data_IF_529127506077
#
_entry.id   IF_529127506077
#
_cell.length_a   1.000
_cell.length_b   1.000
_cell.length_c   1.000
_cell.angle_alpha   90.00
_cell.angle_beta   90.00
_cell.angle_gamma   90.00
#
_symmetry.space_group_name_H-M   'P 1'
#
loop_
_entity.id
_entity.type
_entity.pdbx_description
1 polymer ?
#
# COMPACT_ATOMS: atom_id res chain seq x y z
N UNK A 1 11.98 2.71 3.87
CA UNK A 1 13.59 2.13 4.84
C UNK A 1 13.39 1.16 5.47
N UNK A 2 12.13 1.33 6.43
CA UNK A 2 11.85 0.43 7.05
C UNK A 2 10.21 -0.02 6.98
N UNK A 3 9.81 -1.35 7.10
CA UNK A 3 9.05 -2.53 7.35
C UNK A 3 8.71 -2.96 5.70
N UNK A 4 7.51 -4.00 5.63
CA UNK A 4 6.79 -4.10 4.24
C UNK A 4 6.31 -3.39 3.06
N UNK A 5 6.80 -3.55 1.83
CA UNK A 5 5.56 -2.79 0.74
C UNK A 5 4.17 -3.87 1.31
N UNK A 6 3.04 -2.55 0.81
CA UNK A 6 2.03 -3.22 0.98
C UNK A 6 1.04 -2.60 -0.52
N UNK A 7 0.33 -3.56 -0.56
CA UNK A 7 -0.79 -3.38 -2.12
C UNK A 7 -2.16 -3.58 -1.72
N UNK A 8 -3.20 -2.84 -2.00
CA UNK A 8 -4.91 -3.45 -1.71
C UNK A 8 -5.17 -3.41 -3.08
N UNK A 9 -6.13 -4.66 -3.56
CA UNK A 9 -6.91 -4.97 -4.84
C UNK A 9 -8.95 -4.39 -3.81
N UNK A 10 -9.14 -3.84 -5.09
CA UNK A 10 -10.17 -3.04 -4.60
C UNK A 10 -11.51 -3.52 -6.09
N UNK A 11 -12.47 -4.34 -5.25
CA UNK A 11 -13.09 -4.36 -6.94
C UNK A 11 -14.74 -3.81 -6.45
N UNK A 12 -15.30 -3.11 -7.07
CA UNK A 12 -16.68 -2.46 -6.88
C UNK A 12 -18.01 -3.14 -7.72
N UNK A 13 -18.51 -3.64 -7.02
CA UNK A 13 -19.68 -4.24 -7.58
C UNK A 13 -20.93 -3.40 -8.04
N UNK A 14 -20.93 -2.80 -7.20
CA UNK A 14 -21.90 -1.40 -7.85
C UNK A 14 -21.40 -0.10 -7.93
N UNK A 15 -21.84 0.86 -9.15
CA UNK A 15 -21.56 1.85 -9.69
C UNK A 15 -22.16 3.22 -8.85
N UNK A 16 -23.24 2.98 -8.50
CA UNK A 16 -23.81 3.81 -7.50
C UNK A 16 -22.72 4.48 -6.13
N UNK A 17 -22.07 4.68 -6.09
CA UNK A 17 -21.29 5.57 -5.35
C UNK A 17 -21.86 6.49 -5.16
N UNK A 18 -21.77 6.76 -3.97
CA UNK A 18 -23.28 8.38 -3.38
C UNK A 18 -22.09 8.74 -2.09
N UNK A 19 -22.26 10.14 -1.82
CA UNK A 19 -22.00 10.88 -0.36
C UNK A 19 -20.26 10.85 -1.01
N UNK A 20 -19.77 11.01 0.05
CA UNK A 20 -18.40 11.64 0.60
C UNK A 20 -17.35 10.53 -0.14
N UNK A 21 -17.58 9.53 -0.20
CA UNK A 21 -16.68 8.63 -1.39
C UNK A 21 -16.67 8.91 -2.92
N UNK A 22 -17.23 9.96 -3.59
CA UNK A 22 -16.79 10.81 -4.85
C UNK A 22 -15.39 11.51 -4.33
N UNK A 23 -15.68 11.74 -3.47
CA UNK A 23 -14.13 13.18 -2.96
C UNK A 23 -13.27 12.11 -2.73
N UNK A 24 -12.99 10.92 -2.94
CA UNK A 24 -11.75 9.92 -2.56
C UNK A 24 -10.93 10.07 -3.93
N UNK A 25 -10.68 11.68 -4.48
CA UNK A 25 -9.28 12.00 -5.56
C UNK A 25 -7.91 12.15 -4.74
N UNK A 26 -7.14 11.88 -5.56
CA UNK A 26 -5.98 12.18 -4.62
C UNK A 26 -5.86 12.20 -3.36
N UNK A 27 -5.38 10.52 -2.80
CA UNK A 27 -5.62 10.05 -1.60
C UNK A 27 -4.17 10.35 -0.77
N UNK A 28 -3.19 10.79 -1.44
CA UNK A 28 -1.88 11.16 -1.36
C UNK A 28 -2.19 12.84 -0.72
N UNK A 29 -3.07 13.70 -1.10
CA UNK A 29 -3.58 14.62 -0.50
C UNK A 29 -4.10 14.69 0.80
N UNK A 30 -4.73 13.47 0.82
CA UNK A 30 -5.66 13.31 2.34
C UNK A 30 -4.74 13.29 3.80
N UNK A 31 -5.33 14.00 4.39
CA UNK A 31 -4.90 14.19 6.20
C UNK A 31 -5.16 12.65 6.07
N UNK A 32 -4.28 12.14 7.66
CA UNK A 32 -4.29 10.35 8.20
C UNK A 32 -5.53 10.54 8.55
N UNK A 33 -6.46 11.45 9.49
CA UNK A 33 -7.25 11.09 9.93
C UNK A 33 -8.28 10.87 8.44
N UNK A 34 -8.60 11.99 7.18
CA UNK A 34 -9.45 12.03 6.20
C UNK A 34 -9.28 10.42 5.41
N UNK A 35 -7.61 9.91 5.66
CA UNK A 35 -7.73 8.34 5.13
C UNK A 35 -8.47 7.43 5.74
N UNK A 36 -8.24 7.69 7.43
CA UNK A 36 -9.07 6.77 8.13
C UNK A 36 -9.84 6.64 8.44
N UNK A 37 -11.49 7.80 8.14
CA UNK A 37 -12.51 8.05 7.42
C UNK A 37 -12.83 7.32 6.91
N UNK A 38 -12.38 7.59 4.99
CA UNK A 38 -12.10 6.36 3.95
C UNK A 38 -12.23 5.28 4.09
N UNK A 39 -10.79 4.95 5.11
CA UNK A 39 -10.88 3.40 4.71
C UNK A 39 -12.10 2.67 5.92
N UNK A 40 -12.37 3.68 6.74
CA UNK A 40 -14.30 2.96 7.42
C UNK A 40 -15.25 2.59 6.35
N UNK A 41 -15.18 3.68 5.66
CA UNK A 41 -16.01 3.50 4.49
C UNK A 41 -15.93 2.94 3.62
N UNK A 42 -14.97 2.83 3.20
CA UNK A 42 -14.88 1.38 2.35
C UNK A 42 -14.65 0.33 2.87
N UNK A 43 -14.35 -0.17 3.60
CA UNK A 43 -14.00 -1.64 4.38
C UNK A 43 -15.36 -2.15 4.56
N UNK A 44 -16.42 -1.01 5.40
CA UNK A 44 -17.45 -1.60 5.37
C UNK A 44 -18.92 -2.21 4.62
N UNK A 45 -18.39 -1.54 3.33
CA UNK A 45 -19.30 -1.54 2.39
C UNK A 45 -19.35 -3.23 1.68
N UNK A 46 -20.74 -3.68 1.83
CA UNK A 46 -21.07 -4.93 1.57
C UNK A 46 -20.95 -4.93 -0.56
N UNK A 47 -21.26 -3.46 -0.99
CA UNK A 47 -20.90 -3.73 -2.33
C UNK A 47 -19.29 -3.24 -3.05
N UNK A 48 -18.49 -3.08 -2.14
CA UNK A 48 -17.00 -3.05 -2.03
C UNK A 48 -15.55 -4.28 -1.77
N UNK A 49 -15.61 -5.38 -2.96
CA UNK A 49 -14.42 -6.58 -2.09
C UNK A 49 -13.05 -6.07 -2.41
N UNK A 50 -12.58 -6.37 -1.40
CA UNK A 50 -11.13 -5.90 -1.39
C UNK A 50 -10.05 -6.75 -0.70
N UNK A 51 -9.19 -6.79 -0.94
CA UNK A 51 -7.85 -7.54 0.06
C UNK A 51 -6.76 -6.54 -0.21
N UNK A 52 -6.16 -7.06 1.01
CA UNK A 52 -4.38 -6.56 0.97
C UNK A 52 -3.93 -7.23 1.03
N UNK A 53 -1.96 -7.69 0.21
CA UNK A 53 -0.90 -7.99 0.62
C UNK A 53 0.23 -7.23 1.10
N UNK A 54 1.30 -8.06 1.71
CA UNK A 54 2.40 -7.19 2.16
C UNK A 54 3.55 -7.96 1.54
N UNK A 55 4.45 -7.56 1.41
CA UNK A 55 5.96 -8.36 1.13
C UNK A 55 7.19 -7.37 1.71
N UNK A 56 7.77 -8.41 2.46
CA UNK A 56 8.31 -8.26 3.44
C UNK A 56 9.89 -7.42 3.08
N UNK A 57 10.34 -6.61 3.89
CA UNK A 57 11.82 -6.01 4.06
C UNK A 57 12.43 -7.11 3.06
N UNK A 58 12.80 -8.20 3.94
CA UNK A 58 13.74 -9.50 3.49
C UNK A 58 13.57 -9.73 2.11
N UNK A 59 12.13 -9.39 1.34
CA UNK A 59 12.00 -10.22 0.10
C UNK A 59 11.95 -8.37 -1.03
N UNK A 60 12.06 -7.64 -0.38
CA UNK A 60 12.34 -5.94 -0.81
C UNK A 60 13.69 -6.19 -1.10
N UNK A 61 15.05 -6.75 -0.32
CA UNK A 61 16.29 -6.88 -0.44
C UNK A 61 16.84 -7.79 -1.42
N UNK A 62 15.92 -8.61 -1.29
CA UNK A 62 16.34 -9.89 -2.83
C UNK A 62 15.79 -9.44 -3.95
N UNK A 63 14.62 -9.17 -4.09
CA UNK A 63 14.08 -8.51 -5.43
C UNK A 63 14.07 -7.51 -5.63
N UNK A 64 14.29 -6.25 -4.83
CA UNK A 64 14.36 -4.95 -5.37
C UNK A 64 12.75 -4.59 -4.90
N UNK A 65 12.32 -2.99 -5.06
CA UNK A 65 11.40 -2.46 -4.31
C UNK A 65 9.99 -2.45 -5.61
N UNK A 66 10.84 -2.65 -6.60
CA UNK A 66 9.64 -2.34 -8.12
C UNK A 66 8.89 -3.96 -8.19
N UNK A 67 9.64 -5.03 -8.52
CA UNK A 67 9.15 -6.35 -8.06
C UNK A 67 8.71 -6.79 -6.93
N UNK A 68 9.49 -6.04 -5.75
CA UNK A 68 8.32 -6.54 -4.20
C UNK A 68 7.08 -5.65 -4.46
N UNK A 69 6.84 -4.30 -5.11
CA UNK A 69 5.48 -3.50 -5.41
C UNK A 69 4.35 -4.58 -6.03
N UNK A 70 5.00 -5.28 -7.18
CA UNK A 70 4.47 -5.95 -8.37
C UNK A 70 3.88 -7.26 -7.65
N UNK A 71 4.67 -7.90 -6.86
CA UNK A 71 4.33 -9.10 -6.09
C UNK A 71 3.43 -8.67 -4.65
N UNK A 72 3.23 -7.80 -4.68
CA UNK A 72 2.20 -7.35 -3.36
C UNK A 72 1.04 -7.05 -4.18
N UNK A 73 1.15 -6.86 -5.51
CA UNK A 73 -0.08 -6.03 -6.19
C UNK A 73 -0.65 -7.42 -6.71
N UNK A 74 0.14 -8.39 -7.06
CA UNK A 74 -0.19 -9.25 -7.53
C UNK A 74 -0.82 -10.60 -6.72
N UNK A 75 -0.15 -10.59 -5.28
CA UNK A 75 -1.00 -11.39 -4.17
C UNK A 75 -2.17 -10.73 -3.88
N UNK A 76 -2.43 -9.31 -3.65
CA UNK A 76 -3.60 -9.14 -3.58
C UNK A 76 -4.62 -9.05 -4.63
N UNK A 77 -4.62 -9.14 -5.38
CA UNK A 77 -5.36 -9.35 -6.58
C UNK A 77 -6.18 -10.87 -6.45
N UNK A 78 -5.01 -11.74 -6.07
CA UNK A 78 -5.08 -13.20 -5.84
C UNK A 78 -5.80 -13.45 -4.77
N UNK A 79 -5.63 -12.65 -3.49
CA UNK A 79 -6.84 -12.75 -2.73
C UNK A 79 -8.17 -12.10 -2.67
N UNK A 80 -8.24 -11.39 -3.93
CA UNK A 80 -9.57 -11.13 -3.91
C UNK A 80 -10.69 -12.37 -3.96
N UNK A 81 -11.82 -12.24 -3.03
CA UNK A 81 -12.81 -13.20 -2.94
C UNK A 81 -13.59 -13.38 -4.27
N UNK A 82 -13.92 -12.35 -5.41
CA UNK A 82 -14.47 -12.08 -6.46
C UNK A 82 -13.43 -11.58 -7.11
N UNK A 83 -12.88 -12.73 -8.33
CA UNK A 83 -12.22 -12.00 -9.67
C UNK A 83 -12.76 -11.63 -10.53
N UNK A 84 -12.20 -10.39 -10.68
CA UNK A 84 -12.17 -9.43 -11.64
C UNK A 84 -12.08 -9.64 -13.28
N UNK A 85 -12.70 -9.54 -14.18
CA UNK A 85 -12.66 -9.34 -15.65
C UNK A 85 -11.31 -8.30 -15.93
N UNK A 86 -11.11 -7.87 -15.67
CA UNK A 86 -10.29 -6.17 -16.12
C UNK A 86 -9.60 -5.86 -14.69
N UNK A 87 -8.41 -5.12 -14.73
CA UNK A 87 -7.69 -4.84 -13.63
C UNK A 87 -7.22 -3.37 -14.49
N UNK A 88 -7.01 -2.57 -13.37
CA UNK A 88 -6.84 -0.71 -13.84
C UNK A 88 -5.60 -0.87 -12.35
N UNK A 89 -4.46 -0.81 -12.67
CA UNK A 89 -3.26 -0.57 -11.92
C UNK A 89 -2.32 0.81 -11.87
N UNK A 90 -2.40 1.29 -10.44
CA UNK A 90 -1.50 2.90 -10.54
C UNK A 90 0.12 2.21 -11.21
N UNK A 91 0.50 3.50 -12.24
CA UNK A 91 2.13 3.51 -12.98
C UNK A 91 1.80 3.32 -14.53
N UNK A 92 3.67 2.91 -14.48
CA UNK A 92 3.54 2.98 -16.13
C UNK A 92 3.91 1.38 -16.15
N UNK A 93 4.63 0.34 -14.91
CA UNK A 93 5.04 -0.17 -15.49
C UNK A 93 4.88 -1.22 -14.67
N UNK A 94 4.57 -2.87 -14.87
CA UNK A 94 3.79 -3.59 -13.84
C UNK A 94 4.42 -5.42 -14.72
N UNK A 95 4.41 -5.70 -13.79
CA UNK A 95 4.71 -7.40 -14.34
C UNK A 95 4.70 -8.80 -13.51
N UNK A 96 3.47 -9.35 -13.82
CA UNK A 96 2.78 -10.36 -12.98
C UNK A 96 3.08 -11.68 -13.90
N UNK A 97 3.83 -12.70 -12.74
CA UNK A 97 3.78 -14.48 -13.01
C UNK A 97 2.56 -15.21 -13.68
N UNK A 98 1.45 -14.72 -12.56
CA UNK A 98 0.37 -15.08 -12.47
C UNK A 98 -0.82 -14.43 -13.19
N UNK A 99 -0.65 -13.00 -13.66
CA UNK A 99 -1.72 -12.23 -13.83
C UNK A 99 -1.52 -12.16 -15.58
N UNK A 100 -2.09 -12.29 -16.31
CA UNK A 100 -2.00 -12.57 -18.04
C UNK A 100 -2.30 -10.61 -18.59
N UNK A 101 -1.13 -10.12 -19.32
CA UNK A 101 -0.91 -8.73 -19.48
C UNK A 101 -2.76 -8.18 -20.51
N UNK A 102 -3.33 -9.02 -20.80
CA UNK A 102 -4.29 -8.84 -21.64
C UNK A 102 -5.52 -8.38 -20.42
N UNK A 103 -5.84 -8.67 -18.91
CA UNK A 103 -6.00 -8.69 -17.76
C UNK A 103 -6.17 -7.65 -17.12
N UNK A 104 -4.93 -6.12 -17.44
CA UNK A 104 -4.84 -5.39 -16.92
C UNK A 104 -4.72 -4.19 -18.19
N UNK A 105 -4.82 -2.96 -17.24
CA UNK A 105 -4.35 -1.15 -18.09
C UNK A 105 -3.53 -0.73 -17.23
N UNK A 106 -2.50 0.16 -17.07
CA UNK A 106 -1.61 0.65 -16.38
C UNK A 106 -1.91 2.49 -16.65
N UNK A 107 -2.84 2.54 -15.41
CA UNK A 107 -2.82 4.18 -15.96
C UNK A 107 -1.77 5.24 -14.42
N UNK A 108 -0.97 6.04 -15.19
CA UNK A 108 -0.12 6.77 -14.93
C UNK A 108 -0.67 7.98 -14.38
N UNK A 109 -0.71 7.94 -12.40
CA UNK A 109 -1.50 8.85 -12.02
C UNK A 109 -2.87 7.99 -11.24
N UNK A 110 -2.89 6.88 -11.51
CA UNK A 110 -4.17 6.35 -11.46
C UNK A 110 -5.10 6.09 -10.13
N UNK A 111 -4.28 7.17 -9.16
CA UNK A 111 -5.19 7.30 -7.70
C UNK A 111 -5.47 8.39 -7.95
N UNK A 112 -5.25 9.37 -8.65
CA UNK A 112 -6.48 10.91 -9.05
C UNK A 112 -7.20 10.67 -10.27
N UNK A 113 -7.52 9.98 -10.84
CA UNK A 113 -7.83 9.60 -12.14
C UNK A 113 -9.48 8.48 -12.08
N UNK A 114 -8.88 7.46 -11.14
CA UNK A 114 -9.66 6.13 -11.05
C UNK A 114 -9.79 6.35 -9.55
N UNK A 115 -11.39 6.07 -9.05
CA UNK A 115 -12.27 5.42 -8.29
C UNK A 115 -11.40 4.48 -7.28
N UNK A 116 -11.45 3.27 -8.21
CA UNK A 116 -11.16 1.63 -7.52
C UNK A 116 -9.27 1.93 -7.45
N UNK A 117 -8.54 3.21 -8.13
CA UNK A 117 -7.00 3.04 -7.38
C UNK A 117 -7.32 4.06 -6.11
N UNK A 118 -8.03 4.63 -6.37
CA UNK A 118 -7.58 6.19 -5.33
C UNK A 118 -8.21 5.37 -3.84
N UNK A 119 -9.38 4.05 -4.14
CA UNK A 119 -9.41 3.51 -2.80
C UNK A 119 -8.76 2.27 -2.31
N UNK A 120 -8.33 1.68 -3.49
CA UNK A 120 -7.13 0.75 -2.97
C UNK A 120 -5.81 1.78 -2.27
N UNK A 121 -5.64 2.47 -2.75
CA UNK A 121 -4.48 3.49 -1.96
C UNK A 121 -4.43 3.93 -0.88
N UNK A 122 -5.98 4.12 -0.74
CA UNK A 122 -6.09 4.24 0.56
C UNK A 122 -6.21 3.52 2.09
N UNK A 123 -6.51 2.34 1.49
CA UNK A 123 -6.45 0.57 2.17
C UNK A 123 -5.27 0.22 1.96
N UNK A 124 -4.64 0.52 1.02
CA UNK A 124 -3.00 -0.01 1.10
C UNK A 124 -1.93 0.96 2.05
N UNK A 125 -2.22 2.20 2.29
CA UNK A 125 -1.52 3.17 2.81
C UNK A 125 -1.94 3.02 4.38
N UNK A 126 -3.35 3.04 5.01
CA UNK A 126 -3.99 3.19 6.44
C UNK A 126 -3.59 1.38 6.63
N UNK A 127 -3.72 0.35 5.93
CA UNK A 127 -3.14 -0.87 6.53
C UNK A 127 -1.69 -0.64 6.66
N UNK A 128 -0.86 -0.29 5.97
CA UNK A 128 0.72 0.11 6.26
C UNK A 128 0.88 0.87 7.19
N UNK A 129 0.31 2.08 7.37
CA UNK A 129 0.39 2.72 8.18
C UNK A 129 0.01 2.43 10.13
N UNK A 130 -0.94 1.73 10.20
CA UNK A 130 -1.16 0.98 11.43
C UNK A 130 -0.27 -0.47 11.51
N UNK A 131 0.31 -1.00 10.81
CA UNK A 131 1.35 -1.98 10.64
C UNK A 131 2.82 -1.44 11.44
N UNK A 132 2.70 -0.69 11.06
CA UNK A 132 4.28 0.34 11.20
C UNK A 132 4.13 0.98 12.52
N UNK A 133 3.07 1.31 13.31
CA UNK A 133 2.63 1.68 14.10
C UNK A 133 2.56 0.44 15.02
N UNK A 134 2.08 -0.50 14.69
CA UNK A 134 2.19 -1.59 16.19
C UNK A 134 3.76 -2.35 15.99
N UNK A 135 4.45 -2.44 15.11
CA UNK A 135 5.95 -2.54 14.94
C UNK A 135 6.50 -1.58 15.78
N UNK A 136 6.21 -0.33 16.29
CA UNK A 136 6.75 0.60 16.98
C UNK A 136 6.77 0.27 18.42
N UNK A 137 5.57 -1.00 18.99
CA UNK A 137 5.64 -1.31 20.24
C UNK A 137 7.05 -2.28 20.40
N UNK A 138 7.15 -3.06 19.64
CA UNK A 138 8.03 -3.63 19.46
C UNK A 138 9.85 -2.91 18.75
N UNK A 139 9.54 -1.88 18.29
CA UNK A 139 10.95 -1.36 17.75
C UNK A 139 11.42 0.42 18.45
N UNK A 140 10.17 0.70 19.79
CA UNK A 140 10.10 1.69 19.94
C UNK A 140 11.22 3.24 19.72
N UNK A 141 12.88 2.53 19.81
CA UNK A 141 13.71 3.61 19.79
C UNK A 141 13.87 4.12 18.26
N UNK A 142 13.01 3.26 17.37
CA UNK A 142 13.13 4.21 15.74
C UNK A 142 12.36 4.78 15.44
N UNK A 143 11.38 5.12 16.40
CA UNK A 143 10.41 6.76 15.92
C UNK A 143 8.61 5.83 15.17
N UNK A 144 9.08 4.88 14.97
CA UNK A 144 7.91 4.26 13.26
C UNK A 144 6.50 4.88 13.70
N UNK A 145 6.03 5.09 14.97
CA UNK A 145 4.52 5.88 14.73
C UNK A 145 4.85 7.07 14.29
N UNK A 146 5.39 7.45 14.23
CA UNK A 146 5.48 9.04 13.66
C UNK A 146 5.57 8.94 12.18
N UNK A 147 6.84 8.65 11.49
CA UNK A 147 7.60 8.64 10.26
C UNK A 147 7.21 7.11 9.60
N UNK A 148 6.53 6.12 9.76
CA UNK A 148 6.10 4.76 9.53
C UNK A 148 6.89 4.51 8.66
N UNK A 149 8.67 4.03 9.32
CA UNK A 149 9.36 4.01 8.01
C UNK A 149 10.26 4.79 7.04
N UNK A 150 9.86 5.87 6.87
CA UNK A 150 10.06 6.50 5.71
C UNK A 150 12.08 7.15 6.24
N UNK A 151 12.29 7.09 5.55
CA UNK A 151 14.20 7.81 5.97
C UNK A 151 14.15 9.00 6.33
N UNK A 152 13.61 9.79 7.39
CA UNK A 152 13.61 11.09 7.96
C UNK A 152 14.43 11.31 8.82
N UNK A 153 15.07 12.47 9.00
CA UNK A 153 16.84 12.85 9.82
C UNK A 153 16.53 12.19 11.41
N UNK A 154 15.20 12.02 11.87
CA UNK A 154 15.14 11.46 12.79
C UNK A 154 15.07 9.71 13.26
N UNK A 155 14.46 9.15 12.14
CA UNK A 155 15.10 7.79 11.81
C UNK A 155 16.58 7.34 11.32
N UNK A 156 17.26 8.30 10.76
CA UNK A 156 18.71 8.17 10.78
C UNK A 156 19.31 8.48 12.01
N UNK A 157 19.34 9.02 12.70
CA UNK A 157 19.79 9.53 14.21
C UNK A 157 19.12 8.02 15.15
N UNK A 158 18.26 7.65 14.60
CA UNK A 158 17.86 6.48 15.95
C UNK A 158 19.02 5.24 15.18
N UNK A 159 18.78 4.90 13.87
CA UNK A 159 19.43 3.92 13.58
C UNK A 159 21.03 4.02 13.93
N UNK A 160 21.60 5.49 13.49
CA UNK A 160 23.05 5.76 14.26
C UNK A 160 23.42 5.77 15.92
N UNK A 161 22.38 5.66 16.04
CA UNK A 161 22.32 5.78 17.79
C UNK A 161 22.10 3.89 18.11
N UNK A 162 21.28 3.13 17.08
CA UNK A 162 20.94 2.06 18.11
C UNK A 162 21.51 1.13 16.77
N UNK A 163 22.13 1.56 15.87
CA UNK A 163 21.90 0.17 15.08
C UNK A 163 20.51 -0.48 14.30
N UNK A 164 20.91 -0.58 13.18
CA UNK A 164 19.48 -1.19 12.05
C UNK A 164 19.15 -2.66 13.11
N UNK A 165 17.55 -2.80 12.25
CA UNK A 165 16.49 -3.42 12.93
C UNK A 165 16.63 -4.46 12.14
N UNK A 166 15.63 -5.85 12.61
CA UNK A 166 15.44 -6.60 11.49
C UNK A 166 14.02 -6.50 10.41
N UNK A 167 13.41 -5.42 10.99
CA UNK A 167 12.40 -4.55 9.77
C UNK A 167 13.18 -3.79 8.82
N UNK A 168 14.16 -3.46 8.90
CA UNK A 168 15.00 -2.20 7.86
C UNK A 168 15.66 -3.13 6.46
N UNK A 169 15.32 -2.35 5.42
CA UNK A 169 15.64 -2.84 4.13
C UNK A 169 17.43 -2.54 3.76
N UNK A 170 17.57 -3.25 4.18
CA UNK A 170 19.34 -3.29 4.11
C UNK A 170 20.19 -2.70 2.39
N UNK A 171 18.71 -2.94 1.72
CA UNK A 171 19.41 -2.50 0.52
C UNK A 171 19.29 -1.26 -0.06
N UNK A 172 18.42 -0.25 1.06
CA UNK A 172 18.04 0.83 0.78
C UNK A 172 18.85 1.85 1.98
N UNK A 173 20.08 1.50 3.01
CA UNK A 173 20.78 1.69 3.45
C UNK A 173 22.29 1.97 3.40
N UNK A 174 22.43 0.97 2.34
CA UNK A 174 23.98 1.03 1.37
C UNK A 174 23.90 2.35 0.35
N UNK A 175 23.39 3.41 0.62
CA UNK A 175 22.94 4.15 -0.63
C UNK A 175 22.91 5.79 0.17
#
# INVERSE_FOLDING_TARGET
MAGPVCAAAVLILNKKLSGELKNIKDSKQLTAGKREKFYGALSGRTDIVWSVALVSEKIIDKIGIDRATWLAMEKAVLKLEKKPNFLLIDGNRFSSHKLKPKIYNLIVRGDEKVFSIAAASVIAKVTRDRLMTKLSEKYAKYGFWKHKGYGTKEHFKAIRKYGISEVHRNSFLKS
#
